data_IF_479027519104
#
_entry.id   IF_479027519104
#
_cell.length_a   1.000
_cell.length_b   1.000
_cell.length_c   1.000
_cell.angle_alpha   90.00
_cell.angle_beta   90.00
_cell.angle_gamma   90.00
#
_symmetry.space_group_name_H-M   'P 1'
#
loop_
_entity.id
_entity.type
_entity.pdbx_description
1 polymer ?
#
# COMPACT_ATOMS: atom_id res chain seq x y z
N UNK A 1 18.05 -16.72 -44.65
CA UNK A 1 16.91 -18.10 -43.57
C UNK A 1 16.93 -18.02 -42.17
N UNK A 2 16.39 -16.71 -41.70
CA UNK A 2 16.90 -16.19 -40.30
C UNK A 2 15.63 -16.72 -39.72
N UNK A 3 16.37 -17.61 -38.91
CA UNK A 3 14.61 -18.27 -38.02
C UNK A 3 14.07 -17.29 -36.49
N UNK A 4 12.97 -17.09 -36.84
CA UNK A 4 12.44 -16.53 -35.58
C UNK A 4 12.20 -16.85 -34.68
N UNK A 5 13.03 -16.18 -33.49
CA UNK A 5 12.57 -17.11 -32.13
C UNK A 5 11.76 -16.94 -31.41
N UNK A 6 10.41 -17.36 -31.58
CA UNK A 6 9.81 -17.15 -30.71
C UNK A 6 9.56 -16.38 -29.17
N UNK A 7 9.38 -15.44 -28.76
CA UNK A 7 9.59 -15.11 -27.38
C UNK A 7 8.71 -16.12 -26.60
N UNK A 8 8.84 -17.09 -25.54
CA UNK A 8 8.17 -17.51 -24.82
C UNK A 8 6.74 -16.94 -24.38
N UNK A 9 6.07 -17.42 -24.80
CA UNK A 9 4.24 -17.22 -24.30
C UNK A 9 4.25 -17.43 -22.78
N UNK A 10 4.06 -16.31 -22.10
CA UNK A 10 4.13 -16.04 -20.58
C UNK A 10 3.13 -16.79 -20.33
N UNK A 11 3.39 -17.88 -19.86
CA UNK A 11 2.48 -19.12 -19.58
C UNK A 11 1.13 -18.47 -18.48
N UNK A 12 0.06 -17.64 -18.42
CA UNK A 12 -1.09 -17.50 -17.66
C UNK A 12 -0.72 -18.12 -16.49
N UNK A 13 -0.67 -17.36 -15.65
CA UNK A 13 -0.60 -17.83 -14.09
C UNK A 13 -2.09 -19.03 -13.78
N UNK A 14 -2.22 -20.02 -13.24
CA UNK A 14 -3.33 -20.51 -13.30
C UNK A 14 -4.42 -19.69 -12.68
N UNK A 15 -5.56 -19.64 -12.70
CA UNK A 15 -6.41 -19.20 -11.94
C UNK A 15 -6.70 -19.74 -10.15
N UNK A 16 -6.67 -19.10 -9.21
CA UNK A 16 -7.19 -19.88 -7.93
C UNK A 16 -8.43 -20.02 -8.33
N UNK A 17 -8.97 -21.54 -7.77
CA UNK A 17 -10.03 -22.00 -7.57
C UNK A 17 -10.79 -21.01 -6.31
N UNK A 18 -12.30 -20.55 -6.29
CA UNK A 18 -12.54 -19.53 -5.22
C UNK A 18 -12.64 -21.47 -4.31
N UNK A 19 -12.11 -21.40 -2.91
CA UNK A 19 -13.24 -22.36 -1.98
C UNK A 19 -14.32 -22.16 -1.52
N UNK A 20 -15.19 -22.95 -1.75
CA UNK A 20 -16.19 -23.05 -1.07
C UNK A 20 -16.43 -23.19 0.15
N UNK A 21 -16.74 -22.54 1.31
CA UNK A 21 -16.70 -22.23 2.33
C UNK A 21 -17.37 -23.12 3.30
N UNK A 22 -17.01 -24.23 3.83
CA UNK A 22 -17.15 -25.16 4.65
C UNK A 22 -17.97 -24.56 6.14
N UNK A 23 -19.42 -24.37 6.11
CA UNK A 23 -20.45 -23.94 6.61
C UNK A 23 -19.77 -25.00 7.97
N UNK A 24 -19.11 -24.56 8.98
CA UNK A 24 -18.72 -24.99 10.76
C UNK A 24 -18.55 -23.96 11.52
N UNK A 25 -19.12 -23.59 11.99
CA UNK A 25 -19.23 -22.84 13.38
C UNK A 25 -18.45 -23.32 14.18
N UNK A 26 -17.19 -23.22 14.66
CA UNK A 26 -16.44 -23.82 15.95
C UNK A 26 -16.10 -22.28 16.58
N UNK A 27 -16.46 -22.84 18.12
CA UNK A 27 -16.75 -21.51 18.91
C UNK A 27 -15.44 -21.57 19.73
N UNK A 28 -14.28 -21.71 19.55
CA UNK A 28 -13.14 -21.26 20.21
C UNK A 28 -12.42 -19.93 19.13
N UNK A 29 -11.32 -19.40 19.92
CA UNK A 29 -10.13 -18.10 19.62
C UNK A 29 -9.85 -19.68 18.60
N UNK A 30 -10.25 -18.63 17.12
CA UNK A 30 -9.68 -19.54 16.08
C UNK A 30 -7.95 -19.13 15.32
N UNK A 31 -7.06 -19.75 15.91
CA UNK A 31 -5.67 -19.69 15.48
C UNK A 31 -5.60 -19.45 13.91
N UNK A 32 -6.38 -18.94 12.88
CA UNK A 32 -6.28 -18.72 11.61
C UNK A 32 -6.62 -16.97 11.34
N UNK A 33 -6.57 -16.10 12.56
CA UNK A 33 -7.05 -14.86 12.42
C UNK A 33 -5.93 -14.25 12.62
N UNK A 34 -6.17 -12.95 11.90
CA UNK A 34 -5.20 -11.56 12.72
C UNK A 34 -4.86 -10.71 12.20
N UNK A 35 -5.58 -9.26 12.50
CA UNK A 35 -5.51 -8.41 12.65
C UNK A 35 -4.25 -7.19 11.66
N UNK A 36 -5.00 -6.48 10.80
CA UNK A 36 -3.98 -5.97 9.40
C UNK A 36 -4.40 -4.45 9.48
N UNK A 37 -3.45 -3.36 10.08
CA UNK A 37 -3.41 -2.06 9.95
C UNK A 37 -2.42 -1.68 8.32
N UNK A 38 -3.33 -0.49 8.01
CA UNK A 38 -2.56 0.25 6.91
C UNK A 38 -2.62 1.85 7.30
N UNK A 39 -1.67 2.90 7.73
CA UNK A 39 -1.48 3.89 7.68
C UNK A 39 -0.60 4.96 7.60
N UNK A 40 -1.31 5.92 6.67
CA UNK A 40 -0.31 7.10 6.50
C UNK A 40 -0.21 8.63 7.65
N UNK A 41 1.23 8.11 7.71
CA UNK A 41 1.65 8.87 9.74
C UNK A 41 1.41 10.71 9.64
N UNK A 42 1.79 11.15 7.94
CA UNK A 42 1.90 12.72 7.66
C UNK A 42 3.51 12.87 8.37
N UNK A 43 4.31 12.69 7.60
CA UNK A 43 5.42 12.67 7.96
C UNK A 43 5.74 14.65 8.47
N UNK A 44 6.86 14.82 9.31
CA UNK A 44 6.83 15.88 9.86
C UNK A 44 7.24 17.46 8.35
N UNK A 45 7.91 16.43 7.33
CA UNK A 45 8.20 17.44 6.10
C UNK A 45 7.15 17.35 5.73
N UNK A 46 5.95 16.85 5.38
CA UNK A 46 5.12 16.79 4.70
C UNK A 46 3.65 17.85 5.28
N UNK A 47 4.33 18.37 6.50
CA UNK A 47 3.15 19.28 7.49
C UNK A 47 3.42 20.69 6.69
N UNK A 48 3.16 21.02 5.82
CA UNK A 48 3.31 22.48 4.72
C UNK A 48 2.22 23.51 5.51
N UNK A 49 2.72 24.56 6.16
CA UNK A 49 1.84 25.89 6.40
C UNK A 49 1.16 26.18 5.40
N UNK A 50 1.12 26.16 4.34
CA UNK A 50 0.28 26.63 3.51
C UNK A 50 -0.97 25.68 3.09
N UNK A 51 -0.63 23.87 3.00
CA UNK A 51 -2.01 23.26 3.10
C UNK A 51 -2.64 23.11 4.30
N UNK A 52 -1.68 23.23 5.19
CA UNK A 52 -2.37 23.32 6.92
C UNK A 52 -2.72 24.32 7.74
N UNK A 53 -3.60 25.21 6.99
CA UNK A 53 -3.94 26.65 6.96
C UNK A 53 -4.83 26.67 8.67
N UNK A 54 -5.83 25.50 8.71
CA UNK A 54 -6.58 25.53 9.24
C UNK A 54 -6.24 24.72 10.73
N UNK A 55 -5.09 23.80 10.89
CA UNK A 55 -4.75 23.39 11.57
C UNK A 55 -4.00 24.18 12.83
N UNK A 56 -4.02 24.18 13.93
CA UNK A 56 -3.40 24.88 15.60
C UNK A 56 -2.12 24.37 15.77
N UNK A 57 -0.77 25.32 15.58
CA UNK A 57 0.44 25.45 15.57
C UNK A 57 0.95 23.96 16.76
N UNK A 58 0.03 23.95 18.00
CA UNK A 58 0.37 22.90 18.62
C UNK A 58 0.05 21.58 18.23
N UNK A 59 -0.84 21.27 16.79
CA UNK A 59 -1.28 20.14 16.45
C UNK A 59 -0.16 19.58 15.64
N UNK A 60 0.22 20.53 14.92
CA UNK A 60 1.40 20.30 13.53
C UNK A 60 2.71 19.76 14.27
N UNK A 61 2.77 20.43 15.72
CA UNK A 61 4.16 19.79 16.13
C UNK A 61 4.34 18.22 16.10
N UNK A 62 5.31 18.05 16.01
CA UNK A 62 5.46 16.42 15.47
C UNK A 62 6.26 15.52 17.16
N UNK A 63 6.72 16.23 17.72
CA UNK A 63 6.78 15.81 19.21
C UNK A 63 5.36 15.34 19.85
N UNK A 64 4.41 16.52 19.35
CA UNK A 64 2.80 15.88 20.36
C UNK A 64 1.94 14.98 19.02
N UNK A 65 2.25 14.68 17.66
CA UNK A 65 1.71 14.07 16.99
C UNK A 65 2.24 12.55 17.16
N UNK A 66 3.57 12.58 17.06
CA UNK A 66 4.27 11.30 17.49
C UNK A 66 4.10 10.53 18.85
N UNK A 67 3.38 11.24 20.08
CA UNK A 67 2.84 10.94 21.08
C UNK A 67 1.86 10.06 20.91
N UNK A 68 0.92 10.46 20.07
CA UNK A 68 -0.95 10.27 19.57
C UNK A 68 -0.53 8.75 18.81
N UNK A 69 0.63 8.90 18.06
CA UNK A 69 0.66 8.04 17.28
C UNK A 69 1.34 6.54 18.08
N UNK A 70 2.17 6.56 19.00
CA UNK A 70 2.69 5.89 19.73
C UNK A 70 1.13 5.50 20.75
N UNK A 71 0.18 6.08 21.40
CA UNK A 71 -0.88 5.24 21.68
C UNK A 71 -1.72 4.97 20.74
N UNK A 72 -1.89 5.29 19.56
CA UNK A 72 -2.76 4.07 18.57
C UNK A 72 -2.23 3.18 18.21
N UNK A 73 -0.64 3.18 17.93
CA UNK A 73 -0.36 1.76 17.04
C UNK A 73 0.38 0.56 18.27
N UNK A 74 0.60 1.18 19.71
CA UNK A 74 0.65 0.30 20.71
C UNK A 74 -0.04 -0.10 21.56
N UNK A 75 -1.56 0.74 22.24
CA UNK A 75 -2.60 0.64 22.81
C UNK A 75 -3.74 0.48 21.82
N UNK A 76 -3.87 1.58 21.35
CA UNK A 76 -5.31 1.82 20.72
C UNK A 76 -5.54 0.29 19.48
N UNK A 77 -4.87 0.27 18.41
CA UNK A 77 -5.29 -0.36 17.47
C UNK A 77 -4.33 -1.72 17.02
N UNK A 78 -2.69 -1.99 17.78
CA UNK A 78 -1.93 -3.04 18.10
C UNK A 78 -2.31 -4.21 17.06
N UNK A 79 -2.49 -3.85 15.87
CA UNK A 79 -2.57 -4.52 15.16
C UNK A 79 -1.44 -5.81 14.73
N UNK A 80 -1.48 -6.79 14.46
CA UNK A 80 -0.85 -7.88 13.92
C UNK A 80 0.12 -8.03 13.04
N UNK A 81 0.00 -7.28 11.87
CA UNK A 81 0.53 -6.80 10.61
C UNK A 81 0.19 -5.48 10.49
N UNK A 82 1.37 -3.97 10.34
CA UNK A 82 1.22 -2.39 10.47
C UNK A 82 2.11 -2.23 9.22
N UNK A 83 1.36 -1.82 8.00
CA UNK A 83 1.95 -1.25 7.25
C UNK A 83 1.94 0.21 7.27
N UNK A 84 3.10 0.72 7.47
CA UNK A 84 2.98 2.90 7.48
C UNK A 84 3.49 3.11 6.94
N UNK A 85 2.93 4.20 5.85
CA UNK A 85 3.79 5.36 5.11
C UNK A 85 4.29 6.49 5.57
N UNK A 86 5.02 7.11 5.29
CA UNK A 86 5.21 8.53 5.51
C UNK A 86 6.30 8.46 6.70
N UNK A 87 6.47 7.30 7.54
CA UNK A 87 7.43 7.08 8.42
C UNK A 87 8.88 7.61 7.47
N UNK A 88 9.51 8.18 8.02
CA UNK A 88 11.06 8.75 8.14
C UNK A 88 11.98 7.84 8.53
N UNK A 89 13.27 8.01 7.89
CA UNK A 89 14.42 6.72 8.40
C UNK A 89 14.56 7.14 9.49
N UNK A 90 14.58 8.10 9.91
CA UNK A 90 15.36 8.87 11.05
C UNK A 90 14.26 8.19 12.14
N UNK A 91 13.03 8.14 12.27
CA UNK A 91 11.84 7.89 12.78
C UNK A 91 11.96 5.89 13.27
N UNK A 92 11.94 5.42 12.47
CA UNK A 92 12.03 4.05 12.20
C UNK A 92 13.33 4.00 12.75
N UNK A 93 14.85 4.21 12.47
CA UNK A 93 15.98 3.70 13.29
C UNK A 93 16.13 3.96 14.40
N UNK A 94 15.67 5.31 14.80
CA UNK A 94 15.91 5.80 16.69
C UNK A 94 15.34 5.50 17.17
N UNK A 95 13.60 5.02 17.18
CA UNK A 95 12.32 5.15 17.55
C UNK A 95 11.33 3.53 17.07
N UNK A 96 10.55 3.90 16.08
CA UNK A 96 10.18 2.74 16.01
C UNK A 96 10.22 1.52 16.04
N UNK A 97 11.43 0.71 15.12
CA UNK A 97 12.13 -0.42 15.21
C UNK A 97 12.52 -1.33 16.48
N UNK A 98 13.10 -0.87 17.39
CA UNK A 98 13.06 -0.79 18.93
C UNK A 98 12.24 -0.74 19.31
N UNK A 99 11.12 0.03 19.36
CA UNK A 99 9.99 0.58 20.36
C UNK A 99 9.16 -1.04 19.88
N UNK A 100 8.68 -0.98 19.20
CA UNK A 100 8.33 -1.83 18.06
C UNK A 100 8.26 -3.25 18.79
N UNK A 101 9.78 -3.94 18.37
CA UNK A 101 10.52 -4.73 19.29
C UNK A 101 10.38 -5.13 20.79
N UNK A 102 10.89 -4.82 21.25
CA UNK A 102 11.13 -4.04 22.86
C UNK A 102 9.46 -4.09 23.31
N UNK A 103 9.15 -3.52 23.18
CA UNK A 103 7.42 -3.61 23.91
C UNK A 103 6.28 -4.28 23.18
N UNK A 104 6.54 -4.89 22.00
CA UNK A 104 5.37 -6.14 21.81
C UNK A 104 5.47 -7.41 20.88
N UNK A 105 7.09 -7.50 21.37
CA UNK A 105 7.51 -8.34 20.26
C UNK A 105 7.35 -8.41 18.79
N UNK A 106 7.65 -6.84 18.05
CA UNK A 106 7.25 -7.42 16.62
C UNK A 106 8.67 -7.32 15.68
N UNK A 107 8.77 -7.58 15.09
CA UNK A 107 9.81 -7.89 13.77
C UNK A 107 9.46 -6.42 12.69
N UNK A 108 10.30 -5.94 12.05
CA UNK A 108 9.76 -4.84 10.61
C UNK A 108 11.09 -4.65 9.64
N UNK A 109 10.53 -3.96 8.60
CA UNK A 109 11.34 -3.80 7.66
C UNK A 109 10.89 -2.54 6.95
N UNK A 110 11.41 -1.58 6.33
CA UNK A 110 11.81 -0.81 5.90
C UNK A 110 12.46 -0.37 4.33
N UNK A 111 11.45 0.45 3.94
CA UNK A 111 12.23 0.92 2.71
C UNK A 111 11.89 2.22 2.20
N UNK A 112 13.03 3.11 2.18
CA UNK A 112 13.39 4.93 2.22
C UNK A 112 13.49 5.22 0.65
N UNK A 113 12.54 5.92 0.53
CA UNK A 113 12.79 6.58 -0.92
C UNK A 113 13.90 7.28 -0.46
N UNK A 114 14.66 7.12 -2.15
CA UNK A 114 15.90 8.02 -2.65
C UNK A 114 15.38 9.60 -2.81
N UNK A 115 16.43 10.06 -2.27
CA UNK A 115 15.90 11.49 -2.02
C UNK A 115 16.09 12.54 -3.31
N UNK A 116 15.33 13.28 -3.79
CA UNK A 116 15.40 13.87 -4.83
C UNK A 116 16.41 14.99 -4.47
N UNK A 117 16.79 15.41 -6.04
CA UNK A 117 17.80 16.43 -6.55
C UNK A 117 17.65 17.33 -5.95
N UNK A 118 16.47 18.23 -5.23
CA UNK A 118 16.16 19.41 -4.16
C UNK A 118 16.14 19.30 -2.89
N UNK A 119 16.36 17.73 -2.18
CA UNK A 119 16.45 17.35 -0.79
C UNK A 119 18.06 18.10 -0.36
N UNK A 120 18.06 18.69 0.97
CA UNK A 120 18.74 19.44 1.35
C UNK A 120 19.23 18.91 2.55
N UNK A 121 18.44 17.70 3.41
CA UNK A 121 19.02 17.31 4.60
C UNK A 121 19.47 15.98 4.51
N UNK A 122 19.44 15.53 5.59
CA UNK A 122 20.15 13.89 5.64
C UNK A 122 19.35 12.72 5.11
N UNK A 123 19.76 12.34 3.97
CA UNK A 123 19.57 10.91 3.25
C UNK A 123 18.54 10.20 4.19
N UNK A 124 19.16 10.18 5.50
CA UNK A 124 18.32 9.37 6.25
C UNK A 124 16.55 10.22 6.94
N UNK A 125 16.73 11.36 6.67
CA UNK A 125 15.82 11.89 6.75
C UNK A 125 14.39 11.66 5.86
N UNK A 126 14.60 11.17 4.90
CA UNK A 126 13.83 11.04 3.91
C UNK A 126 12.62 9.96 4.96
N UNK A 127 11.36 9.81 3.94
CA UNK A 127 10.49 9.07 4.15
C UNK A 127 10.26 7.95 3.17
N UNK A 128 10.04 6.80 3.75
CA UNK A 128 9.81 5.75 3.11
C UNK A 128 8.10 4.93 3.88
N UNK A 129 8.28 3.41 3.40
CA UNK A 129 7.32 2.32 4.33
C UNK A 129 8.29 1.47 4.84
N UNK A 130 6.79 1.29 5.83
CA UNK A 130 7.66 0.31 6.73
C UNK A 130 6.18 -0.40 6.97
N UNK A 131 6.65 -1.95 6.99
CA UNK A 131 5.85 -3.04 7.50
C UNK A 131 6.40 -3.68 8.84
N UNK A 132 5.88 -3.47 10.00
CA UNK A 132 6.01 -4.53 11.48
C UNK A 132 4.90 -5.45 11.21
N UNK A 133 5.17 -6.62 12.17
CA UNK A 133 4.26 -7.92 11.63
C UNK A 133 4.52 -8.52 13.38
N UNK A 134 3.56 -9.09 14.06
CA UNK A 134 3.93 -9.98 15.36
C UNK A 134 4.92 -11.12 14.99
N UNK A 135 5.90 -11.21 15.73
CA UNK A 135 6.45 -12.53 15.59
C UNK A 135 5.76 -13.49 16.54
N UNK A 136 4.81 -13.29 17.59
CA UNK A 136 4.72 -14.92 17.90
C UNK A 136 3.49 -15.16 16.95
N UNK A 137 2.48 -14.60 16.18
CA UNK A 137 1.76 -15.14 15.34
C UNK A 137 2.91 -15.50 13.69
N UNK A 138 3.72 -14.87 13.57
CA UNK A 138 4.52 -14.74 12.20
C UNK A 138 5.81 -14.99 12.22
N UNK A 139 6.21 -15.88 11.30
CA UNK A 139 7.77 -16.05 11.24
C UNK A 139 8.63 -15.32 10.05
N UNK A 140 9.24 -14.34 10.01
CA UNK A 140 9.66 -14.25 8.74
C UNK A 140 10.99 -14.74 7.45
N UNK A 141 10.13 -14.73 6.39
CA UNK A 141 11.04 -16.01 5.84
C UNK A 141 12.03 -14.92 4.65
N UNK A 142 11.71 -13.68 4.10
CA UNK A 142 12.19 -12.73 2.88
C UNK A 142 11.35 -11.14 3.02
N UNK A 143 12.13 -10.33 2.57
CA UNK A 143 11.83 -8.89 2.29
C UNK A 143 12.91 -8.57 0.90
N UNK A 144 12.05 -7.76 0.27
CA UNK A 144 12.46 -7.32 -0.94
C UNK A 144 11.83 -6.16 -1.15
N UNK A 145 12.40 -4.88 -1.48
CA UNK A 145 12.05 -3.34 -1.93
C UNK A 145 12.47 -3.52 -3.39
N UNK A 146 11.47 -2.52 -3.89
CA UNK A 146 11.54 -2.00 -5.39
C UNK A 146 11.54 -0.13 -5.68
N UNK A 147 12.15 0.56 -6.14
CA UNK A 147 12.24 1.81 -6.74
C UNK A 147 11.09 2.15 -7.65
N UNK A 148 9.79 2.52 -7.47
CA UNK A 148 8.54 2.61 -8.96
C UNK A 148 9.28 3.25 -10.34
N UNK A 149 10.55 3.85 -9.79
CA UNK A 149 11.09 4.61 -11.80
C UNK A 149 11.86 3.17 -12.17
N UNK A 150 11.87 2.62 -11.67
CA UNK A 150 12.46 1.10 -12.61
C UNK A 150 11.31 0.87 -13.92
N UNK A 151 11.37 1.73 -14.77
CA UNK A 151 11.04 1.60 -16.00
C UNK A 151 11.40 0.34 -16.52
N UNK A 152 12.72 0.54 -17.08
CA UNK A 152 13.61 -0.29 -17.81
C UNK A 152 13.56 -1.58 -17.48
N UNK A 153 14.01 -2.01 -16.02
CA UNK A 153 13.71 -3.68 -15.57
C UNK A 153 12.29 -3.80 -16.01
N UNK A 154 11.00 -3.21 -15.73
CA UNK A 154 10.12 -3.92 -15.78
C UNK A 154 9.49 -3.48 -16.98
N UNK A 155 9.10 -2.27 -17.62
CA UNK A 155 8.62 -2.76 -19.17
C UNK A 155 9.50 -2.85 -20.56
N UNK A 156 9.22 -4.04 -21.65
CA UNK A 156 9.50 -3.91 -22.69
C UNK A 156 9.53 -2.54 -23.24
N UNK A 157 9.97 -3.13 -24.75
CA UNK A 157 10.72 -1.78 -25.23
C UNK A 157 9.13 -1.00 -26.05
N UNK A 158 8.17 -1.99 -26.60
CA UNK A 158 7.16 -1.63 -27.19
C UNK A 158 6.01 -0.63 -26.00
N UNK A 159 5.98 -1.28 -24.71
CA UNK A 159 5.57 -0.17 -23.98
C UNK A 159 6.56 1.01 -23.44
N UNK A 160 7.97 0.92 -23.31
CA UNK A 160 8.68 2.45 -23.24
C UNK A 160 8.33 3.20 -24.36
N UNK A 161 8.06 2.47 -25.64
CA UNK A 161 7.71 3.60 -26.46
C UNK A 161 6.52 4.08 -26.15
N UNK A 162 5.50 3.35 -26.42
CA UNK A 162 4.18 3.70 -25.66
C UNK A 162 4.41 5.20 -24.33
N UNK A 163 5.18 4.86 -23.21
CA UNK A 163 4.72 5.66 -22.28
C UNK A 163 5.68 6.88 -22.87
N UNK A 164 6.93 6.95 -24.08
CA UNK A 164 7.41 8.21 -24.46
C UNK A 164 6.37 8.75 -25.43
N UNK A 165 5.61 8.25 -25.74
CA UNK A 165 4.52 8.97 -26.83
C UNK A 165 2.87 9.60 -25.98
N UNK A 166 3.14 9.21 -24.59
CA UNK A 166 2.11 9.50 -24.11
C UNK A 166 2.44 10.81 -23.11
N UNK A 167 1.74 11.89 -23.33
CA UNK A 167 1.83 13.28 -22.81
C UNK A 167 0.94 13.43 -21.33
N UNK A 168 1.23 14.24 -20.62
CA UNK A 168 1.15 14.70 -19.08
C UNK A 168 0.91 16.15 -19.26
N UNK A 169 -0.20 16.70 -19.06
CA UNK A 169 0.23 18.35 -18.73
C UNK A 169 0.71 18.46 -17.36
N UNK A 170 1.59 19.36 -17.33
CA UNK A 170 2.14 19.70 -15.89
C UNK A 170 1.81 20.31 -15.40
N UNK A 171 1.41 20.48 -14.37
CA UNK A 171 0.59 21.44 -13.38
C UNK A 171 1.64 22.33 -12.29
N UNK A 172 1.69 23.26 -11.43
CA UNK A 172 2.08 23.71 -10.18
C UNK A 172 1.21 23.26 -9.20
N UNK A 173 1.26 23.39 -7.46
CA UNK A 173 0.69 23.45 -6.54
C UNK A 173 -0.81 24.03 -6.61
N UNK A 174 -0.75 25.04 -7.09
CA UNK A 174 -1.93 25.78 -7.63
C UNK A 174 -3.07 25.13 -8.92
N UNK A 175 -2.77 24.08 -9.38
CA UNK A 175 -3.67 24.22 -10.68
C UNK A 175 -3.27 24.63 -11.44
N UNK A 176 -2.26 25.54 -11.68
CA UNK A 176 -1.88 26.23 -13.08
C UNK A 176 -0.83 25.69 -13.96
N UNK A 177 -1.16 25.32 -15.33
CA UNK A 177 -0.27 24.63 -16.59
C UNK A 177 1.04 25.01 -16.48
N UNK A 178 2.04 24.26 -16.41
CA UNK A 178 3.40 24.96 -16.11
C UNK A 178 4.27 24.32 -17.27
N UNK A 179 3.61 23.32 -18.30
CA UNK A 179 4.34 22.35 -19.25
C UNK A 179 3.86 21.40 -19.44
N UNK A 180 4.18 20.37 -20.00
CA UNK A 180 4.12 19.25 -20.86
C UNK A 180 5.49 18.18 -20.95
N UNK A 181 5.23 17.34 -20.39
CA UNK A 181 6.02 15.63 -20.64
C UNK A 181 5.40 14.82 -20.80
N UNK A 182 6.07 13.75 -21.13
CA UNK A 182 5.75 12.12 -21.33
C UNK A 182 5.31 11.29 -20.20
N UNK A 183 4.96 10.66 -19.85
CA UNK A 183 4.68 9.48 -18.93
C UNK A 183 6.11 8.72 -18.44
N UNK A 184 6.67 8.36 -19.26
CA UNK A 184 8.09 8.02 -19.07
C UNK A 184 8.76 9.01 -18.15
N UNK A 185 9.38 10.50 -18.91
CA UNK A 185 10.01 11.06 -17.89
C UNK A 185 9.45 11.49 -16.92
N UNK A 186 7.99 11.73 -16.56
CA UNK A 186 7.12 12.01 -15.35
C UNK A 186 7.57 10.57 -14.25
N UNK A 187 7.42 9.90 -14.66
CA UNK A 187 7.25 8.65 -13.98
C UNK A 187 8.74 8.37 -13.36
N UNK A 188 9.79 8.25 -13.94
CA UNK A 188 11.40 8.40 -13.79
C UNK A 188 12.00 9.49 -13.13
N UNK A 189 11.25 10.79 -13.21
CA UNK A 189 11.55 11.40 -12.16
C UNK A 189 10.76 11.14 -10.59
N UNK A 190 10.18 10.26 -10.66
CA UNK A 190 9.59 9.72 -9.03
C UNK A 190 10.18 8.95 -8.45
N UNK A 191 9.92 9.26 -7.18
CA UNK A 191 11.11 8.56 -6.27
C UNK A 191 10.34 7.52 -5.34
N UNK A 192 9.07 7.19 -5.00
CA UNK A 192 8.29 6.25 -4.51
C UNK A 192 9.06 4.76 -4.39
N UNK A 193 8.39 4.03 -3.81
CA UNK A 193 9.27 2.84 -2.74
C UNK A 193 7.95 2.10 -2.61
N UNK A 194 7.93 0.55 -3.27
CA UNK A 194 7.27 -0.42 -2.25
C UNK A 194 8.21 -1.75 -1.75
N UNK A 195 7.56 -2.10 -0.85
CA UNK A 195 7.94 -2.79 -0.16
C UNK A 195 7.37 -4.40 0.32
N UNK A 196 7.77 -5.39 0.01
CA UNK A 196 7.67 -6.27 0.40
C UNK A 196 7.76 -7.64 0.84
N UNK A 197 7.29 -8.09 2.43
CA UNK A 197 7.82 -8.56 3.24
C UNK A 197 6.80 -10.11 3.34
N UNK A 198 7.66 -11.47 3.28
CA UNK A 198 6.89 -12.35 3.20
C UNK A 198 7.10 -13.16 4.44
N UNK A 199 6.08 -13.30 5.30
CA UNK A 199 5.88 -14.38 6.62
C UNK A 199 5.26 -15.18 6.57
N UNK A 200 5.48 -16.10 7.68
CA UNK A 200 4.77 -17.54 7.36
C UNK A 200 3.85 -17.83 8.71
N UNK A 201 2.42 -17.83 8.26
CA UNK A 201 2.00 -17.75 9.51
C UNK A 201 1.77 -19.15 10.44
N UNK A 202 2.52 -18.95 11.33
CA UNK A 202 2.79 -20.08 12.18
C UNK A 202 1.84 -21.02 12.64
N UNK A 203 0.47 -20.84 12.64
CA UNK A 203 -0.57 -21.87 12.88
C UNK A 203 -1.09 -22.44 11.38
N UNK A 204 -1.44 -22.05 10.41
CA UNK A 204 -1.67 -22.10 8.98
C UNK A 204 -0.71 -23.01 8.40
N UNK A 205 0.56 -22.12 7.90
CA UNK A 205 1.49 -22.23 7.45
C UNK A 205 1.42 -22.10 6.20
N UNK A 206 0.72 -20.96 6.19
CA UNK A 206 0.37 -20.11 4.91
C UNK A 206 1.27 -19.54 4.99
N UNK A 207 2.21 -18.98 3.26
CA UNK A 207 3.14 -18.22 3.46
C UNK A 207 2.18 -16.94 2.73
N UNK A 208 2.77 -15.30 3.51
CA UNK A 208 1.56 -14.52 3.78
C UNK A 208 2.88 -13.53 2.70
N UNK A 209 2.86 -12.56 1.66
CA UNK A 209 3.11 -11.91 1.00
C UNK A 209 2.55 -10.39 0.96
N UNK A 210 3.00 -9.55 2.12
CA UNK A 210 2.41 -8.27 3.03
C UNK A 210 3.51 -7.33 1.67
N UNK A 211 2.80 -6.43 1.37
CA UNK A 211 2.84 -4.89 0.28
C UNK A 211 2.15 -4.09 0.40
N UNK A 212 3.78 -2.94 0.88
CA UNK A 212 3.42 -2.01 1.67
C UNK A 212 3.69 -0.96 0.67
N UNK A 213 3.08 0.12 -0.21
CA UNK A 213 3.33 1.52 -1.02
C UNK A 213 2.74 2.72 -0.13
N UNK A 214 3.60 3.96 -0.94
CA UNK A 214 2.77 5.14 -1.21
C UNK A 214 3.10 5.51 -2.49
N UNK A 215 1.93 5.79 -3.40
CA UNK A 215 1.81 5.80 -4.85
C UNK A 215 1.94 7.73 -5.04
N UNK A 216 2.45 7.90 -6.34
CA UNK A 216 2.59 9.03 -6.19
C UNK A 216 1.27 10.27 -6.31
N UNK A 217 1.28 11.05 -5.62
CA UNK A 217 -0.29 12.02 -5.38
C UNK A 217 -1.03 12.28 -6.66
N UNK A 218 0.22 12.71 -7.47
CA UNK A 218 -0.63 13.81 -8.69
C UNK A 218 -1.44 13.36 -9.81
N UNK A 219 -0.70 12.26 -10.58
CA UNK A 219 -0.95 12.19 -12.05
C UNK A 219 -1.45 10.09 -11.78
N UNK A 220 -2.65 10.16 -12.44
CA UNK A 220 -3.22 8.95 -12.59
C UNK A 220 -2.50 8.16 -13.40
N UNK A 221 -1.83 8.62 -14.72
CA UNK A 221 -1.03 7.69 -15.67
C UNK A 221 0.07 7.21 -15.05
N UNK A 222 0.75 7.55 -13.93
CA UNK A 222 1.79 7.60 -13.24
C UNK A 222 1.50 6.53 -12.04
N UNK A 223 0.32 7.06 -11.49
CA UNK A 223 0.14 5.83 -10.42
C UNK A 223 -0.36 4.52 -11.34
N UNK A 224 -0.42 4.47 -12.23
CA UNK A 224 -0.96 3.43 -12.72
C UNK A 224 -0.01 2.49 -13.09
N UNK A 225 1.27 3.40 -14.13
CA UNK A 225 2.52 2.61 -13.86
C UNK A 225 3.52 2.09 -12.92
N UNK A 226 3.12 2.66 -11.49
CA UNK A 226 4.03 2.16 -10.39
C UNK A 226 3.40 1.30 -9.80
N UNK A 227 1.83 0.69 -9.99
CA UNK A 227 1.22 -0.10 -9.55
C UNK A 227 1.66 -1.68 -10.63
N UNK A 228 1.49 -1.34 -11.82
CA UNK A 228 1.78 -2.33 -12.80
C UNK A 228 3.31 -2.28 -12.73
N UNK A 229 4.43 -1.91 -12.31
CA UNK A 229 5.72 -1.84 -11.35
C UNK A 229 5.54 -3.08 -10.40
N UNK A 230 4.62 -2.62 -9.63
CA UNK A 230 4.66 -3.52 -8.46
C UNK A 230 3.99 -4.93 -8.52
N UNK A 231 3.20 -4.94 -9.31
CA UNK A 231 2.34 -6.37 -10.00
C UNK A 231 3.38 -7.15 -10.65
N UNK A 232 3.92 -6.74 -11.56
CA UNK A 232 5.23 -7.43 -12.38
C UNK A 232 6.05 -8.16 -11.72
N UNK A 233 6.74 -7.11 -10.27
CA UNK A 233 7.48 -7.50 -9.38
C UNK A 233 6.74 -8.74 -8.60
N UNK A 234 5.80 -8.75 -8.30
CA UNK A 234 5.07 -9.81 -7.42
C UNK A 234 4.78 -10.88 -7.96
N UNK A 235 4.51 -10.93 -9.17
CA UNK A 235 4.85 -12.08 -10.36
C UNK A 235 6.47 -12.85 -10.03
N UNK A 236 7.23 -12.10 -10.47
CA UNK A 236 8.30 -12.77 -10.54
C UNK A 236 8.53 -13.32 -8.77
N UNK A 237 8.16 -12.45 -8.18
CA UNK A 237 8.49 -13.05 -6.37
C UNK A 237 8.14 -14.17 -6.07
N UNK A 238 6.58 -14.04 -6.49
CA UNK A 238 5.81 -15.69 -6.79
C UNK A 238 6.49 -16.76 -7.47
N UNK A 239 6.82 -16.29 -8.76
CA UNK A 239 7.79 -17.49 -8.79
C UNK A 239 8.82 -17.94 -8.83
N UNK A 240 9.63 -16.83 -8.09
CA UNK A 240 10.61 -17.50 -7.79
C UNK A 240 10.67 -18.21 -6.23
N UNK A 241 9.29 -18.27 -5.51
CA UNK A 241 9.04 -19.18 -4.33
C UNK A 241 9.26 -20.37 -4.72
N UNK A 242 7.74 -20.34 -5.88
CA UNK A 242 7.51 -21.87 -6.42
C UNK A 242 8.80 -22.84 -6.49
N UNK A 243 9.82 -22.05 -7.36
CA UNK A 243 10.66 -22.63 -7.68
C UNK A 243 11.99 -23.15 -6.90
N UNK A 244 11.91 -22.12 -5.91
CA UNK A 244 12.95 -22.19 -4.55
C UNK A 244 12.56 -23.02 -3.47
N UNK A 245 10.77 -23.48 -3.26
CA UNK A 245 11.13 -24.03 -2.26
C UNK A 245 9.85 -24.88 -2.39
N UNK A 246 10.62 -26.36 -2.04
CA UNK A 246 9.48 -27.39 -2.20
C UNK A 246 8.07 -27.47 -1.64
N UNK A 247 7.89 -27.25 -0.20
CA UNK A 247 6.52 -26.84 0.20
C UNK A 247 5.86 -25.82 0.17
N UNK A 248 6.10 -24.91 -0.73
CA UNK A 248 5.25 -23.74 -1.80
C UNK A 248 4.45 -24.31 -2.77
N UNK A 249 3.19 -23.93 -2.22
CA UNK A 249 2.42 -24.16 -3.68
C UNK A 249 1.58 -23.25 -3.80
N UNK A 250 0.81 -22.70 -5.21
CA UNK A 250 0.16 -21.16 -5.29
C UNK A 250 -0.96 -21.69 -4.11
N UNK A 251 -1.74 -22.35 -3.88
CA UNK A 251 -2.50 -22.52 -3.07
C UNK A 251 -2.00 -21.88 -1.47
N UNK A 252 -1.17 -22.19 -1.21
CA UNK A 252 -0.54 -21.90 0.51
C UNK A 252 -0.02 -20.65 0.41
N UNK A 253 0.53 -19.66 -0.64
CA UNK A 253 0.71 -18.34 -1.12
C UNK A 253 -0.34 -17.36 -1.17
N UNK A 254 -0.22 -16.50 -0.17
CA UNK A 254 -1.97 -15.52 0.09
C UNK A 254 -1.12 -14.37 0.00
N UNK A 255 -1.54 -12.69 -0.61
CA UNK A 255 -0.62 -11.76 -0.69
C UNK A 255 -2.03 -10.91 -0.22
N UNK A 256 -1.53 -10.08 0.42
CA UNK A 256 -2.15 -8.88 0.94
C UNK A 256 -1.28 -7.43 0.66
N UNK A 257 -2.07 -6.65 -0.11
CA UNK A 257 -1.63 -5.55 -1.18
C UNK A 257 -2.00 -4.27 -0.15
N UNK A 258 -1.41 -3.46 0.35
CA UNK A 258 -2.03 -1.99 1.11
C UNK A 258 -1.11 -1.46 0.93
N UNK A 259 -1.50 0.08 1.24
CA UNK A 259 -0.29 1.38 1.33
C UNK A 259 -1.63 2.93 1.13
N UNK A 260 -1.05 3.71 1.12
CA UNK A 260 -2.11 5.06 0.42
C UNK A 260 -1.32 5.03 -1.25
N UNK A 261 -2.72 4.70 -1.67
CA UNK A 261 -3.08 4.57 -3.37
C UNK A 261 -3.16 6.34 -3.90
N UNK A 262 -2.86 7.08 -3.27
CA UNK A 262 -3.58 8.42 -3.70
C UNK A 262 -4.19 8.29 -4.75
N UNK A 263 -5.25 7.55 -4.73
CA UNK A 263 -6.51 7.72 -6.13
C UNK A 263 -7.85 6.67 -4.85
N UNK A 264 -8.78 7.95 -5.77
CA UNK A 264 -9.85 7.18 -5.15
C UNK A 264 -10.39 6.28 -6.07
N UNK A 265 -11.56 5.40 -5.45
CA UNK A 265 -12.18 4.49 -6.27
C UNK A 265 -12.70 4.55 -7.47
N UNK A 266 -12.84 5.53 -8.35
CA UNK A 266 -13.14 5.41 -9.82
C UNK A 266 -11.87 5.69 -10.71
N UNK A 267 -10.56 5.81 -9.50
CA UNK A 267 -9.59 6.05 -10.53
C UNK A 267 -9.12 5.01 -11.61
N UNK A 268 -7.68 5.21 -12.65
CA UNK A 268 -7.52 4.28 -13.19
C UNK A 268 -6.89 3.23 -12.44
N UNK A 269 -6.14 3.41 -11.28
CA UNK A 269 -5.28 2.62 -10.88
C UNK A 269 -6.50 1.58 -9.52
N UNK A 270 -7.23 2.12 -9.28
CA UNK A 270 -8.69 1.25 -8.76
C UNK A 270 -9.14 0.13 -9.77
N UNK A 271 -9.68 0.58 -10.80
CA UNK A 271 -10.47 0.34 -11.89
C UNK A 271 -8.84 -0.91 -12.15
N UNK A 272 -8.04 -0.72 -12.41
CA UNK A 272 -6.16 -2.00 -13.14
C UNK A 272 -6.39 -2.80 -12.13
N UNK A 273 -6.86 -2.61 -10.62
CA UNK A 273 -6.62 -3.24 -9.45
C UNK A 273 -7.99 -4.41 -9.68
N UNK A 274 -9.01 -3.68 -9.87
CA UNK A 274 -10.21 -4.58 -10.07
C UNK A 274 -10.44 -5.74 -11.25
N UNK A 275 -9.63 -5.58 -12.23
CA UNK A 275 -9.43 -6.30 -13.15
C UNK A 275 -9.90 -5.77 -14.26
N UNK A 276 -10.16 -4.55 -14.58
CA UNK A 276 -10.71 -4.02 -15.71
C UNK A 276 -9.44 -3.91 -16.90
N UNK A 277 -9.76 -3.95 -18.21
CA UNK A 277 -8.38 -3.70 -19.12
C UNK A 277 -8.76 -1.90 -19.53
N UNK A 278 -7.62 -1.52 -19.24
CA UNK A 278 -7.49 0.11 -19.41
C UNK A 278 -6.66 0.18 -20.74
N UNK A 279 -7.72 0.37 -21.79
CA UNK A 279 -7.28 0.42 -22.78
C UNK A 279 -6.58 1.93 -23.24
N UNK A 280 -5.26 2.44 -23.24
CA UNK A 280 -4.85 3.65 -23.58
C UNK A 280 -4.01 3.25 -25.12
N UNK A 281 -4.75 3.55 -25.69
CA UNK A 281 -4.14 3.54 -27.50
C UNK A 281 -3.85 2.31 -27.77
N UNK A 282 -2.79 1.92 -28.27
CA UNK A 282 -2.55 0.46 -29.05
C UNK A 282 -1.97 -0.75 -27.98
N UNK A 283 -2.00 0.20 -26.41
CA UNK A 283 -1.83 -1.22 -25.42
C UNK A 283 -2.80 -0.82 -24.58
N UNK A 284 -2.91 -2.46 -24.23
CA UNK A 284 -4.03 -2.75 -23.40
C UNK A 284 -3.11 -3.25 -22.01
N UNK A 285 -3.55 -2.43 -20.85
CA UNK A 285 -2.84 -2.82 -19.50
C UNK A 285 -4.18 -3.82 -18.79
N UNK A 286 -3.51 -4.66 -18.55
CA UNK A 286 -4.40 -5.54 -17.27
C UNK A 286 -3.59 -5.80 -16.38
N UNK A 287 -4.04 -6.07 -15.02
CA UNK A 287 -3.49 -6.25 -13.78
C UNK A 287 -2.88 -7.78 -14.04
N UNK A 288 -1.50 -7.94 -14.04
CA UNK A 288 -1.17 -9.30 -14.35
C UNK A 288 -1.26 -10.62 -13.10
N UNK A 289 -1.51 -9.98 -12.00
CA UNK A 289 -2.10 -10.29 -10.48
C UNK A 289 -3.86 -10.29 -10.35
N UNK A 290 -4.58 -10.04 -11.16
CA UNK A 290 -5.98 -9.97 -11.12
C UNK A 290 -6.27 -11.52 -9.92
N UNK A 291 -5.95 -12.38 -10.40
CA UNK A 291 -6.37 -13.62 -9.66
C UNK A 291 -5.86 -13.87 -8.48
N UNK A 292 -5.06 -13.42 -8.27
CA UNK A 292 -4.95 -13.24 -6.43
C UNK A 292 -4.66 -11.81 -5.94
N UNK A 293 -5.27 -11.08 -6.09
CA UNK A 293 -5.69 -9.50 -6.05
C UNK A 293 -6.53 -8.76 -6.91
N UNK A 294 -8.19 -9.60 -6.57
CA UNK A 294 -9.43 -9.15 -6.98
C UNK A 294 -10.15 -8.27 -5.97
N UNK A 295 -9.82 -8.11 -5.18
CA UNK A 295 -11.20 -7.83 -3.84
C UNK A 295 -10.32 -6.82 -2.60
N UNK A 296 -11.10 -5.10 -2.10
CA UNK A 296 -10.90 -4.29 -1.49
C UNK A 296 -11.14 -5.08 -0.02
N UNK A 297 -11.18 -4.75 1.14
CA UNK A 297 -11.65 -4.49 2.11
C UNK A 297 -13.02 -4.18 1.75
N UNK A 298 -13.31 -2.73 0.63
CA UNK A 298 -14.34 -2.33 1.19
C UNK A 298 -15.45 -2.88 0.14
N UNK A 299 -14.92 -3.86 -0.64
CA UNK A 299 -16.30 -4.77 -1.12
C UNK A 299 -16.63 -5.94 -0.38
N UNK A 300 -16.04 -5.95 1.08
CA UNK A 300 -16.97 -6.51 2.33
C UNK A 300 -17.47 -5.88 3.08
N UNK A 301 -17.90 -4.79 3.18
CA UNK A 301 -18.54 -3.58 3.53
C UNK A 301 -19.74 -3.25 2.91
N UNK A 302 -20.69 -2.76 3.71
CA UNK A 302 -21.57 -1.66 3.48
C UNK A 302 -20.71 -0.46 2.95
N UNK A 303 -21.39 0.05 1.62
CA UNK A 303 -20.63 1.33 1.00
C UNK A 303 -20.72 2.66 1.56
N UNK A 304 -21.38 2.83 3.18
CA UNK A 304 -21.62 3.92 3.83
C UNK A 304 -20.49 3.74 5.04
N UNK A 305 -20.21 2.94 5.23
CA UNK A 305 -18.67 2.36 6.50
C UNK A 305 -17.82 3.05 6.32
N UNK A 306 -17.38 3.55 5.18
CA UNK A 306 -16.10 4.14 4.86
C UNK A 306 -16.86 5.77 4.15
N UNK A 307 -16.09 6.85 4.85
CA UNK A 307 -16.68 8.08 3.99
C UNK A 307 -15.34 8.79 3.93
N UNK A 308 -14.37 8.42 4.35
CA UNK A 308 -13.03 8.88 4.19
C UNK A 308 -11.99 7.99 4.53
N UNK A 309 -10.88 7.75 4.26
CA UNK A 309 -9.78 7.81 5.08
C UNK A 309 -8.55 8.57 4.89
N UNK A 310 -8.74 10.00 3.92
CA UNK A 310 -7.79 11.21 4.22
C UNK A 310 -8.87 12.08 4.13
N UNK A 311 -8.47 13.54 5.24
CA UNK A 311 -9.47 14.22 5.58
C UNK A 311 -8.44 15.42 5.80
N UNK A 312 -7.59 15.98 4.61
CA UNK A 312 -6.85 16.94 4.88
C UNK A 312 -7.43 18.17 4.09
N UNK A 313 -8.00 19.64 4.63
CA UNK A 313 -8.64 20.66 4.78
C UNK A 313 -9.91 20.19 3.05
N UNK A 314 -9.59 20.78 1.63
CA UNK A 314 -10.23 20.41 1.38
C UNK A 314 -10.61 18.86 0.57
N UNK A 315 -9.48 17.67 0.63
CA UNK A 315 -8.64 16.91 0.16
C UNK A 315 -9.50 15.76 0.91
N UNK A 316 -10.78 15.30 0.46
CA UNK A 316 -11.49 13.88 1.16
C UNK A 316 -12.05 13.01 0.40
N UNK A 317 -11.71 11.42 0.60
CA UNK A 317 -11.88 10.40 0.00
C UNK A 317 -11.20 9.32 0.62
N UNK A 318 -11.44 8.34 0.22
CA UNK A 318 -10.79 7.32 0.28
C UNK A 318 -9.82 6.67 -0.54
N UNK A 319 -8.22 6.80 -0.22
CA UNK A 319 -6.96 6.74 -0.79
C UNK A 319 -6.12 5.55 -0.14
N UNK A 320 -6.41 4.99 1.00
CA UNK A 320 -5.65 3.86 1.78
C UNK A 320 -6.45 2.65 1.60
N UNK A 321 -5.61 1.31 1.09
CA UNK A 321 -6.73 0.25 0.68
C UNK A 321 -5.90 -0.65 1.22
N UNK A 322 -6.57 -2.05 1.69
CA UNK A 322 -5.94 -3.39 1.96
C UNK A 322 -6.46 -4.28 0.50
N UNK A 323 -5.99 -5.15 -0.51
CA UNK A 323 -6.57 -5.69 -1.93
C UNK A 323 -6.05 -7.30 -0.93
N UNK A 324 -6.76 -8.14 -1.28
CA UNK A 324 -6.36 -9.04 -0.95
C UNK A 324 -7.40 -10.76 -2.31
N UNK A 325 -7.72 -11.32 -2.36
CA UNK A 325 -8.03 -12.57 -2.66
C UNK A 325 -9.13 -13.39 -2.03
N UNK A 326 -10.34 -13.12 -2.31
CA UNK A 326 -11.70 -13.35 -1.22
C UNK A 326 -11.05 -15.05 -1.16
N UNK A 327 -10.80 -16.08 -2.25
CA UNK A 327 -10.89 -17.36 -1.92
C UNK A 327 -9.22 -17.76 -0.72
N UNK A 328 -9.01 -16.67 -0.22
CA UNK A 328 -7.27 -16.42 0.53
C UNK A 328 -7.72 -16.07 1.51
N UNK A 329 -8.46 -14.63 2.30
CA UNK A 329 -8.88 -14.60 3.03
C UNK A 329 -10.32 -14.01 3.66
N UNK A 330 -10.94 -14.18 4.64
CA UNK A 330 -11.99 -13.40 5.05
C UNK A 330 -12.17 -12.38 5.63
N UNK A 331 -13.20 -11.30 5.25
CA UNK A 331 -12.85 -10.28 6.50
C UNK A 331 -13.96 -10.39 7.35
N UNK A 332 -13.35 -10.36 8.53
CA UNK A 332 -14.29 -10.86 9.52
C UNK A 332 -14.99 -9.58 10.25
N UNK A 333 -14.17 -8.86 10.42
CA UNK A 333 -14.72 -7.26 10.83
C UNK A 333 -13.31 -6.04 10.28
N UNK A 334 -14.13 -4.81 9.96
CA UNK A 334 -13.46 -3.80 10.14
C UNK A 334 -13.56 -3.00 11.41
N UNK A 335 -12.11 -2.90 12.05
CA UNK A 335 -12.32 -2.26 13.31
C UNK A 335 -12.15 -0.87 13.69
N UNK A 336 -11.86 -0.16 12.96
CA UNK A 336 -11.35 1.28 12.68
C UNK A 336 -11.64 2.09 11.48
N UNK A 337 -11.54 3.67 11.09
CA UNK A 337 -11.77 4.52 10.21
C UNK A 337 -12.86 5.00 10.70
N UNK A 338 -13.98 3.62 9.57
CA UNK A 338 -15.53 4.18 9.63
C UNK A 338 -15.88 5.13 10.63
N UNK A 339 -16.01 4.68 12.02
CA UNK A 339 -16.20 5.33 13.29
C UNK A 339 -15.63 6.87 13.24
N UNK A 340 -14.63 6.88 13.31
CA UNK A 340 -13.50 8.45 13.02
C UNK A 340 -14.09 9.03 12.06
N UNK A 341 -14.32 8.56 10.63
CA UNK A 341 -14.80 9.19 9.59
C UNK A 341 -15.96 9.78 9.74
N UNK A 342 -17.21 9.07 10.47
CA UNK A 342 -18.59 9.57 10.87
C UNK A 342 -18.55 10.59 11.69
N UNK A 343 -17.71 10.32 12.70
CA UNK A 343 -17.54 11.30 13.63
C UNK A 343 -16.96 12.83 12.96
N UNK A 344 -15.90 12.99 12.26
CA UNK A 344 -15.68 13.71 11.76
C UNK A 344 -16.55 14.55 10.86
N UNK A 345 -17.36 13.86 10.07
CA UNK A 345 -17.97 14.80 9.01
C UNK A 345 -19.76 14.93 9.89
N UNK A 346 -19.90 14.31 10.88
CA UNK A 346 -20.90 15.09 12.07
C UNK A 346 -20.47 16.17 12.65
N UNK A 347 -19.47 16.46 12.68
CA UNK A 347 -19.46 17.78 13.38
C UNK A 347 -18.65 18.69 12.66
N UNK A 348 -18.53 18.28 11.28
CA UNK A 348 -17.93 19.41 9.98
C UNK A 348 -16.86 19.76 10.05
N UNK A 349 -15.89 19.15 10.79
CA UNK A 349 -14.49 19.69 11.04
C UNK A 349 -13.87 20.31 9.43
N UNK A 350 -12.79 20.77 9.53
CA UNK A 350 -12.15 21.49 8.41
C UNK A 350 -11.27 20.48 7.37
N UNK A 351 -10.55 19.43 8.73
CA UNK A 351 -10.07 18.64 8.40
C UNK A 351 -8.91 18.20 9.52
N UNK A 352 -7.94 17.15 9.34
CA UNK A 352 -7.02 16.68 10.42
C UNK A 352 -5.76 17.25 9.64
N UNK A 353 -4.67 16.94 10.68
CA UNK A 353 -4.59 16.19 12.20
C UNK A 353 -5.41 17.46 13.29
N UNK A 354 -6.20 16.82 14.27
CA UNK A 354 -6.23 17.92 15.60
C UNK A 354 -5.54 16.93 16.80
N UNK A 355 -6.31 17.41 17.82
CA UNK A 355 -6.11 17.41 19.34
C UNK A 355 -5.94 15.43 19.58
N UNK A 356 -6.83 15.08 18.51
CA UNK A 356 -7.34 13.28 18.71
C UNK A 356 -6.31 12.46 17.82
N UNK A 357 -6.30 13.29 16.94
CA UNK A 357 -5.75 12.55 15.69
C UNK A 357 -4.36 13.08 14.69
N UNK A 358 -3.37 12.29 14.90
CA UNK A 358 -2.15 12.49 14.66
C UNK A 358 -1.53 12.85 13.13
N UNK A 359 -2.54 12.68 11.97
CA UNK A 359 -2.34 12.35 10.86
C UNK A 359 -3.49 12.96 10.11
N UNK A 360 -3.60 13.39 8.99
CA UNK A 360 -4.55 13.65 8.12
C UNK A 360 -5.69 12.66 7.85
N UNK A 361 -4.53 11.25 7.48
CA UNK A 361 -5.24 9.50 6.97
C UNK A 361 -5.56 9.25 8.49
N UNK A 362 -6.90 8.38 8.48
CA UNK A 362 -7.37 7.77 9.25
C UNK A 362 -7.09 6.40 9.02
N UNK A 363 -6.57 5.40 9.97
CA UNK A 363 -5.85 4.35 9.43
C UNK A 363 -7.34 3.53 9.29
N UNK A 364 -6.82 2.44 8.32
CA UNK A 364 -7.44 1.40 7.93
C UNK A 364 -7.22 0.22 8.90
N UNK A 365 -8.29 -0.51 9.75
CA UNK A 365 -7.79 -1.86 10.40
C UNK A 365 -8.80 -2.21 10.12
N UNK A 366 -8.00 -4.27 9.66
CA UNK A 366 -8.99 -4.76 9.53
C UNK A 366 -8.84 -6.19 10.56
N UNK A 367 -9.52 -7.27 10.84
CA UNK A 367 -9.10 -8.56 11.20
C UNK A 367 -9.87 -9.60 10.01
N UNK A 368 -8.94 -10.35 9.40
CA UNK A 368 -9.05 -11.21 8.36
C UNK A 368 -9.16 -12.94 8.91
N UNK A 369 -9.55 -13.50 8.70
CA UNK A 369 -9.17 -14.98 8.67
C UNK A 369 -8.86 -15.35 7.68
N UNK A 370 -7.72 -16.75 8.02
CA UNK A 370 -7.09 -17.86 6.35
C UNK A 370 -7.85 -18.80 5.98
N UNK A 371 -8.05 -18.64 4.41
CA UNK A 371 -8.77 -19.91 4.06
C UNK A 371 -8.02 -20.80 4.01
#
# INVERSE_FOLDING_TARGET
>A
MFGRRLLPVLKKFPNKAVAKSPSCASNGPSNDRFTMLTYNMLSPHYMWPQVYTYVQEKYKDWGYRHQLLETELFYKYKADIICLQELTGTDYNEFWKDQMKNRINYGSNFAIKPPPTYWTKSEKDMDGVGIFYNLDKFTYLFSNQIYLNDLVGTFDQQELNYLHNQNITLTNGAGDVIGQDNVYNVSKARNQVCLFVLLRHKETKSIIVVINTHLYWKYDEVKLVQCLTIMRKLQRIIKGLLMGLEDVTYSNVKILFSGDFNSTRDSLVIKFLNGEMINHGDINLQNPMRAYLSHSIYDEIPDDSYIHTCYSGKLKGIFDYIWFHQGDFEVVKVLSGAEVSKELDSLQQFGLPNENHPSDHIPVLTELRIL
#
